data_IF_561000676653
#
_entry.id   IF_561000676653
#
_cell.length_a   1.000
_cell.length_b   1.000
_cell.length_c   1.000
_cell.angle_alpha   90.00
_cell.angle_beta   90.00
_cell.angle_gamma   90.00
#
_symmetry.space_group_name_H-M   'P 1'
#
loop_
_entity.id
_entity.type
_entity.pdbx_description
1 polymer ?
#
# COMPACT_ATOMS: atom_id res chain seq x y z
N UNK A 1 -4.77 -62.35 37.66
CA UNK A 1 -5.38 -62.42 38.62
C UNK A 1 -5.09 -60.39 39.21
N UNK A 2 -5.80 -59.39 39.91
CA UNK A 2 -5.55 -58.25 40.24
C UNK A 2 -5.44 -57.30 39.05
N UNK A 3 -6.80 -57.25 38.28
CA UNK A 3 -7.43 -55.74 39.37
C UNK A 3 -6.71 -54.77 39.12
N UNK A 4 -7.22 -53.51 38.32
CA UNK A 4 -7.07 -52.03 38.83
C UNK A 4 -7.97 -51.47 39.25
N UNK A 5 -7.13 -50.39 40.10
CA UNK A 5 -7.83 -49.80 41.05
C UNK A 5 -7.37 -48.48 40.66
N UNK A 6 -8.75 -47.49 40.94
CA UNK A 6 -9.19 -46.48 40.37
C UNK A 6 -9.70 -45.40 41.40
N UNK A 7 -8.90 -44.16 41.48
CA UNK A 7 -9.13 -43.10 42.65
C UNK A 7 -8.90 -41.98 42.00
N UNK A 8 -9.71 -40.60 42.62
CA UNK A 8 -10.14 -39.97 41.63
C UNK A 8 -9.58 -38.26 41.45
N UNK A 9 -10.30 -37.49 40.73
CA UNK A 9 -9.82 -35.72 40.14
C UNK A 9 -10.45 -35.06 41.14
N UNK A 10 -9.60 -34.40 41.65
CA UNK A 10 -10.21 -33.12 42.39
C UNK A 10 -10.42 -31.94 41.27
N UNK A 11 -11.33 -31.08 41.35
CA UNK A 11 -12.06 -30.36 40.93
C UNK A 11 -11.29 -29.06 40.78
N UNK A 12 -11.44 -28.11 40.14
CA UNK A 12 -10.65 -26.49 39.35
C UNK A 12 -10.96 -26.26 40.79
N UNK A 13 -10.48 -24.45 41.43
CA UNK A 13 -10.87 -23.09 41.64
C UNK A 13 -10.30 -22.55 40.23
N UNK A 14 -11.66 -21.24 40.04
CA UNK A 14 -10.89 -20.41 39.07
C UNK A 14 -10.35 -19.06 38.98
N UNK A 15 -9.09 -18.87 39.31
CA UNK A 15 -8.74 -17.23 39.24
C UNK A 15 -8.24 -16.72 38.04
N UNK A 16 -9.11 -16.23 37.70
CA UNK A 16 -8.79 -14.93 37.55
C UNK A 16 -7.45 -13.88 36.97
N UNK A 17 -7.26 -13.40 36.05
CA UNK A 17 -6.58 -12.15 35.55
C UNK A 17 -5.67 -11.78 36.54
N UNK A 18 -4.25 -11.94 35.62
CA UNK A 18 -3.17 -11.04 35.47
C UNK A 18 -2.91 -10.83 34.29
N UNK A 19 -3.78 -9.61 33.56
CA UNK A 19 -3.23 -8.43 32.87
C UNK A 19 -2.11 -7.68 33.35
N UNK A 20 -1.18 -7.86 32.44
CA UNK A 20 -0.24 -6.39 32.66
C UNK A 20 -0.30 -5.71 31.38
N UNK A 21 -0.45 -4.70 31.34
CA UNK A 21 -0.66 -3.18 30.97
C UNK A 21 0.09 -2.96 29.56
N UNK A 22 -0.75 -3.25 28.41
CA UNK A 22 0.46 -2.57 26.86
C UNK A 22 0.12 -1.11 27.15
N UNK A 23 1.56 -0.40 27.14
CA UNK A 23 1.70 0.82 27.31
C UNK A 23 0.89 1.99 25.53
N UNK A 24 -0.28 2.15 26.19
CA UNK A 24 -1.03 3.45 25.76
C UNK A 24 0.07 4.42 25.53
N UNK A 25 0.49 5.19 24.17
CA UNK A 25 1.09 6.37 24.23
C UNK A 25 0.20 7.30 24.29
N UNK A 26 -0.03 7.91 24.92
CA UNK A 26 -1.04 9.22 24.26
C UNK A 26 -0.57 10.56 25.40
N UNK A 27 -0.77 11.24 24.29
CA UNK A 27 -0.01 12.57 24.23
C UNK A 27 -0.29 13.52 25.89
N UNK A 28 0.93 14.25 26.63
CA UNK A 28 0.45 14.96 27.46
C UNK A 28 -0.12 16.28 26.63
N UNK A 29 -1.44 16.49 27.20
CA UNK A 29 -2.50 17.93 27.25
C UNK A 29 -1.67 18.61 28.10
N UNK A 30 -0.41 19.69 27.41
CA UNK A 30 -0.21 20.96 28.45
C UNK A 30 -1.08 21.79 29.08
N UNK A 31 -1.21 21.32 30.88
CA UNK A 31 -2.33 22.03 31.34
C UNK A 31 -1.49 23.37 31.72
N UNK A 32 -2.04 24.88 31.32
CA UNK A 32 -1.84 26.30 31.80
C UNK A 32 -1.87 26.51 33.64
N UNK A 33 -1.13 26.78 34.21
CA UNK A 33 -1.19 27.30 35.58
C UNK A 33 -1.88 28.29 35.91
N UNK A 34 -3.05 28.63 36.85
CA UNK A 34 -3.74 29.16 37.40
C UNK A 34 -2.66 30.19 38.01
N UNK A 35 -3.12 31.41 38.07
CA UNK A 35 -2.13 32.79 39.06
C UNK A 35 -3.39 33.50 39.17
N UNK A 36 -3.88 33.46 40.17
CA UNK A 36 -5.13 34.71 40.85
C UNK A 36 -4.93 35.99 40.65
N UNK A 37 -5.68 36.96 41.44
CA UNK A 37 -5.85 38.22 40.61
C UNK A 37 -5.45 39.43 41.43
N UNK A 38 -4.17 40.23 41.16
CA UNK A 38 -4.05 41.30 41.13
C UNK A 38 -4.87 42.92 40.71
N UNK A 39 -5.63 43.04 41.72
CA UNK A 39 -6.41 44.34 41.32
C UNK A 39 -5.61 45.71 41.27
N UNK A 40 -5.55 46.43 40.57
CA UNK A 40 -5.27 47.71 40.58
C UNK A 40 -6.24 48.63 39.43
N UNK A 41 -7.65 49.66 39.75
CA UNK A 41 -8.34 50.20 39.30
C UNK A 41 -7.17 51.31 38.83
N UNK A 42 -7.75 51.86 37.60
CA UNK A 42 -6.99 52.95 37.32
C UNK A 42 -8.30 53.83 35.72
N UNK A 43 -8.97 54.23 36.19
CA UNK A 43 -9.67 55.58 35.29
C UNK A 43 -9.74 55.78 33.95
N UNK A 44 -11.01 56.00 33.31
CA UNK A 44 -12.11 56.24 32.40
C UNK A 44 -11.32 57.46 31.68
N UNK A 45 -11.47 56.89 29.97
CA UNK A 45 -10.72 57.64 29.47
C UNK A 45 -11.29 57.22 27.91
N UNK A 46 -11.78 57.53 27.23
CA UNK A 46 -12.73 57.34 25.97
C UNK A 46 -11.59 57.47 25.15
N UNK A 47 -11.05 56.21 24.14
CA UNK A 47 -10.15 56.14 22.69
C UNK A 47 -11.02 55.40 22.38
N UNK A 48 -11.18 56.48 21.05
CA UNK A 48 -12.42 56.26 19.55
C UNK A 48 -11.62 54.88 18.91
N UNK A 49 -12.87 53.47 18.84
CA UNK A 49 -11.99 52.52 18.20
C UNK A 49 -11.66 52.84 16.72
N UNK A 50 -10.95 52.16 16.28
CA UNK A 50 -10.55 52.26 14.61
C UNK A 50 -11.31 51.29 13.84
N UNK A 51 -11.90 50.92 12.95
CA UNK A 51 -12.57 51.28 12.05
C UNK A 51 -12.32 49.82 11.61
N UNK A 52 -13.30 48.24 11.64
CA UNK A 52 -12.38 47.12 11.27
C UNK A 52 -12.53 47.18 10.05
N UNK A 53 -11.17 46.45 9.81
CA UNK A 53 -10.99 46.41 8.01
C UNK A 53 -12.31 45.39 7.70
N UNK A 54 -12.97 45.30 6.53
CA UNK A 54 -14.26 44.49 6.00
C UNK A 54 -13.44 43.18 5.83
N UNK A 55 -13.99 42.13 6.36
CA UNK A 55 -13.56 40.50 5.91
C UNK A 55 -13.25 40.42 4.31
N UNK A 56 -12.48 39.69 4.32
CA UNK A 56 -12.23 38.98 3.00
C UNK A 56 -13.03 38.80 2.48
N UNK A 57 -14.45 38.71 1.38
CA UNK A 57 -15.00 37.77 1.11
C UNK A 57 -14.72 36.69 -0.19
N UNK A 58 -15.39 36.07 1.09
CA UNK A 58 -14.95 34.09 0.29
C UNK A 58 -15.05 33.66 -0.58
N UNK A 59 -14.26 33.65 -1.46
CA UNK A 59 -14.39 33.48 -2.88
C UNK A 59 -15.62 32.35 -2.93
N UNK A 60 -16.18 32.90 -3.86
CA UNK A 60 -17.60 31.89 -4.44
C UNK A 60 -17.15 31.04 -4.90
N UNK A 61 -17.90 29.79 -4.32
CA UNK A 61 -17.60 27.96 -4.82
C UNK A 61 -18.12 27.94 -5.86
N UNK A 62 -17.64 27.31 -7.04
CA UNK A 62 -18.23 27.63 -8.39
C UNK A 62 -19.29 25.92 -7.76
N UNK A 63 -20.12 26.70 -8.84
CA UNK A 63 -21.72 25.93 -8.35
C UNK A 63 -21.39 24.73 -8.95
N UNK A 64 -21.13 23.69 -8.06
CA UNK A 64 -20.68 22.49 -8.43
C UNK A 64 -21.90 21.80 -8.06
N UNK A 65 -23.15 21.60 -9.12
CA UNK A 65 -24.55 21.00 -9.33
C UNK A 65 -23.51 19.71 -8.96
N UNK A 66 -23.62 18.50 -8.61
CA UNK A 66 -23.12 17.38 -8.74
C UNK A 66 -24.06 16.60 -10.26
N UNK A 67 -23.59 16.18 -10.51
CA UNK A 67 -24.61 15.38 -11.67
C UNK A 67 -25.35 14.25 -10.75
N UNK A 68 -26.64 14.34 -11.08
CA UNK A 68 -27.86 13.46 -10.41
C UNK A 68 -27.53 12.27 -10.15
N UNK A 69 -27.78 11.51 -9.10
CA UNK A 69 -27.51 10.03 -9.10
C UNK A 69 -28.18 9.48 -10.41
N UNK A 70 -27.85 8.82 -11.28
CA UNK A 70 -28.22 7.67 -12.13
C UNK A 70 -29.28 6.79 -11.29
N UNK A 71 -30.44 7.15 -11.65
CA UNK A 71 -31.89 6.41 -11.03
C UNK A 71 -32.27 4.85 -11.65
N UNK A 72 -32.15 4.03 -11.29
CA UNK A 72 -32.37 3.00 -11.59
C UNK A 72 -32.99 2.43 -12.81
N UNK A 73 -34.08 3.79 -13.31
CA UNK A 73 -34.98 3.93 -14.37
C UNK A 73 -34.62 4.51 -15.61
N UNK A 74 -32.87 5.08 -15.31
CA UNK A 74 -32.46 6.21 -16.49
C UNK A 74 -32.41 4.96 -18.18
N UNK A 75 -32.42 5.59 -19.11
CA UNK A 75 -32.38 5.14 -20.38
C UNK A 75 -30.78 4.47 -20.28
N UNK A 76 -30.38 3.45 -20.61
CA UNK A 76 -29.35 3.12 -21.06
C UNK A 76 -28.75 3.19 -21.92
N UNK A 77 -27.70 4.78 -22.14
CA UNK A 77 -27.80 5.58 -23.06
C UNK A 77 -27.08 4.63 -24.56
N UNK A 78 -27.14 4.41 -25.44
CA UNK A 78 -26.80 3.90 -27.12
C UNK A 78 -25.37 3.79 -26.80
N UNK A 79 -24.43 2.83 -27.20
CA UNK A 79 -22.73 2.27 -27.62
C UNK A 79 -22.27 3.83 -27.69
N UNK A 80 -21.45 4.36 -26.48
CA UNK A 80 -20.49 5.18 -26.31
C UNK A 80 -19.87 5.68 -27.80
N UNK A 81 -20.16 6.75 -28.28
CA UNK A 81 -19.70 7.26 -29.42
C UNK A 81 -18.22 7.12 -29.70
N UNK A 82 -17.62 6.26 -30.63
CA UNK A 82 -16.34 5.67 -30.88
C UNK A 82 -14.94 6.91 -30.04
N UNK A 83 -15.37 7.62 -30.65
CA UNK A 83 -14.29 8.54 -29.64
C UNK A 83 -14.00 8.44 -28.58
N UNK A 84 -15.10 8.65 -27.84
CA UNK A 84 -15.09 8.64 -26.01
C UNK A 84 -14.11 7.46 -25.75
N UNK A 85 -14.68 6.45 -26.05
CA UNK A 85 -13.57 5.20 -26.20
C UNK A 85 -12.62 4.87 -25.98
N UNK A 86 -11.99 5.76 -27.46
CA UNK A 86 -11.11 5.47 -27.62
C UNK A 86 -9.46 6.10 -27.14
N UNK A 87 -10.56 7.88 -26.22
CA UNK A 87 -9.42 8.49 -25.42
C UNK A 87 -9.73 7.69 -24.52
N UNK A 88 -10.84 7.30 -23.79
CA UNK A 88 -10.62 6.77 -22.46
C UNK A 88 -9.56 5.38 -22.32
N UNK A 89 -9.42 4.37 -23.26
CA UNK A 89 -8.26 3.43 -23.22
C UNK A 89 -7.19 4.03 -23.55
N UNK A 90 -6.66 4.98 -24.59
CA UNK A 90 -5.76 5.77 -24.08
C UNK A 90 -4.69 6.00 -22.81
N UNK A 91 -5.89 6.50 -22.05
CA UNK A 91 -5.69 6.66 -20.95
C UNK A 91 -5.82 5.68 -19.83
N UNK A 92 -6.19 4.77 -20.08
CA UNK A 92 -6.46 3.71 -18.58
C UNK A 92 -5.43 3.12 -17.70
N UNK A 93 -3.89 3.27 -18.83
CA UNK A 93 -3.16 2.66 -17.97
C UNK A 93 -2.32 3.73 -17.00
N UNK A 94 -2.68 4.59 -17.11
CA UNK A 94 -2.35 6.48 -16.29
C UNK A 94 -3.09 6.05 -15.13
N UNK A 95 -4.98 6.01 -15.39
CA UNK A 95 -5.89 5.73 -14.65
C UNK A 95 -5.63 4.56 -13.83
N UNK A 96 -5.41 3.59 -14.53
CA UNK A 96 -5.47 2.60 -13.07
C UNK A 96 -3.94 2.57 -12.59
N UNK A 97 -2.55 3.54 -12.60
CA UNK A 97 -1.60 3.50 -12.10
C UNK A 97 -1.50 4.59 -11.15
N UNK A 98 -3.00 5.70 -11.71
CA UNK A 98 -2.88 6.57 -10.47
C UNK A 98 -3.67 5.65 -9.17
N UNK A 99 -4.75 5.19 -9.62
CA UNK A 99 -5.89 4.80 -8.62
C UNK A 99 -5.12 3.46 -7.56
N UNK A 100 -4.20 2.61 -8.27
CA UNK A 100 -3.56 1.28 -7.56
C UNK A 100 -2.37 2.22 -6.70
N UNK A 101 -1.56 2.83 -7.24
CA UNK A 101 -1.23 3.61 -6.09
C UNK A 101 -1.77 4.75 -5.05
N UNK A 102 -2.50 4.80 -5.12
CA UNK A 102 -3.45 5.38 -4.02
C UNK A 102 -4.34 4.27 -3.13
N UNK A 103 -4.35 3.28 -3.62
CA UNK A 103 -5.09 2.18 -2.81
C UNK A 103 -4.69 1.04 -2.45
N UNK A 104 -3.74 0.86 -3.04
CA UNK A 104 -2.57 -0.92 -2.72
C UNK A 104 -3.24 -1.83 -3.47
N UNK A 105 -4.42 -1.95 -3.84
CA UNK A 105 -5.45 -3.13 -4.13
C UNK A 105 -5.49 -2.42 -5.77
N UNK A 106 -5.41 -4.18 -6.61
CA UNK A 106 -5.89 -3.94 -8.36
C UNK A 106 -6.88 -4.16 -8.06
N UNK A 107 -8.18 -4.97 -7.49
CA UNK A 107 -9.85 -4.43 -7.14
C UNK A 107 -10.02 -3.67 -7.32
N UNK A 108 -9.91 -2.80 -5.85
CA UNK A 108 -10.21 -0.98 -5.97
C UNK A 108 -9.56 -0.44 -6.73
N UNK A 109 -8.63 -0.72 -7.57
CA UNK A 109 -8.41 -0.01 -8.78
C UNK A 109 -9.00 -0.30 -10.39
N UNK A 110 -9.11 -1.28 -10.24
CA UNK A 110 -10.06 -1.66 -10.97
C UNK A 110 -11.33 -0.90 -11.36
N UNK A 111 -12.26 -0.87 -10.09
CA UNK A 111 -13.50 -0.97 -9.83
C UNK A 111 -13.00 1.10 -9.77
N UNK A 112 -12.32 1.65 -9.50
CA UNK A 112 -12.08 3.07 -9.64
C UNK A 112 -12.18 3.53 -11.17
N UNK A 113 -12.00 2.83 -12.02
CA UNK A 113 -11.07 3.09 -13.01
C UNK A 113 -12.42 2.99 -14.06
N UNK A 114 -13.32 1.76 -13.90
CA UNK A 114 -14.67 1.79 -14.59
C UNK A 114 -15.39 2.14 -14.12
N UNK A 115 -15.83 2.98 -12.50
CA UNK A 115 -16.58 4.07 -12.34
C UNK A 115 -16.18 5.52 -12.90
N UNK A 116 -14.50 5.62 -13.37
CA UNK A 116 -14.24 7.06 -14.27
C UNK A 116 -14.90 6.55 -15.66
N UNK A 117 -14.83 5.56 -16.17
CA UNK A 117 -15.05 5.06 -17.43
C UNK A 117 -17.10 5.60 -17.25
N UNK A 118 -18.02 5.14 -16.34
CA UNK A 118 -18.83 5.32 -16.24
C UNK A 118 -19.60 6.45 -16.26
N UNK A 119 -18.69 7.77 -15.82
CA UNK A 119 -18.71 8.91 -15.42
C UNK A 119 -18.09 10.03 -17.02
N UNK A 120 -17.54 9.22 -17.92
CA UNK A 120 -16.42 10.05 -18.81
C UNK A 120 -17.77 9.72 -19.75
N UNK A 121 -18.46 8.25 -20.03
CA UNK A 121 -19.17 8.05 -21.22
C UNK A 121 -20.41 8.75 -20.78
N UNK A 122 -20.60 9.07 -19.81
CA UNK A 122 -22.14 9.64 -19.67
C UNK A 122 -21.93 11.27 -19.64
N UNK A 123 -20.27 11.98 -19.77
CA UNK A 123 -20.54 13.11 -19.60
C UNK A 123 -20.46 13.89 -20.99
N UNK A 124 -20.78 15.27 -20.67
CA UNK A 124 -20.89 16.52 -21.83
C UNK A 124 -19.71 16.76 -21.85
N UNK A 125 -19.07 16.61 -22.90
CA UNK A 125 -17.19 16.53 -23.16
C UNK A 125 -17.09 17.96 -24.25
N UNK A 126 -18.11 18.56 -24.62
CA UNK A 126 -17.54 19.96 -25.73
C UNK A 126 -16.67 20.50 -25.01
N UNK A 127 -16.62 20.62 -23.73
CA UNK A 127 -15.92 22.03 -23.03
C UNK A 127 -14.57 21.52 -22.53
N UNK A 128 -14.37 19.75 -22.77
CA UNK A 128 -13.06 18.77 -22.41
C UNK A 128 -12.04 19.44 -22.79
N UNK A 129 -11.62 20.48 -23.40
CA UNK A 129 -10.29 20.35 -23.54
C UNK A 129 -8.94 19.65 -23.57
N UNK A 130 -9.07 19.12 -22.32
CA UNK A 130 -7.56 17.88 -21.59
C UNK A 130 -7.95 17.10 -21.21
N UNK A 131 -8.16 15.98 -21.83
CA UNK A 131 -9.33 14.74 -21.37
C UNK A 131 -7.99 14.27 -20.29
N UNK A 132 -6.97 13.90 -20.49
CA UNK A 132 -5.88 13.36 -19.44
C UNK A 132 -6.41 13.87 -18.29
N UNK A 133 -6.19 15.15 -18.50
CA UNK A 133 -6.30 16.50 -16.74
C UNK A 133 -7.13 15.81 -16.42
N UNK A 134 -8.54 15.74 -17.25
CA UNK A 134 -10.12 15.30 -16.46
C UNK A 134 -10.33 14.58 -15.74
N UNK A 135 -9.50 13.39 -16.55
CA UNK A 135 -10.06 11.77 -16.20
C UNK A 135 -9.23 11.33 -14.97
N UNK A 136 -7.65 12.25 -15.02
CA UNK A 136 -6.74 11.98 -13.95
C UNK A 136 -7.45 12.25 -12.36
N UNK A 137 -7.90 13.53 -13.06
CA UNK A 137 -8.37 14.30 -11.71
C UNK A 137 -10.03 13.76 -11.52
N UNK A 138 -11.07 12.78 -12.01
CA UNK A 138 -11.57 12.01 -11.43
C UNK A 138 -11.20 10.99 -10.68
N UNK A 139 -10.46 10.02 -10.69
CA UNK A 139 -9.80 8.60 -11.01
C UNK A 139 -9.19 9.72 -9.54
N UNK A 140 -8.33 10.67 -9.28
CA UNK A 140 -7.85 10.89 -8.18
C UNK A 140 -9.00 10.87 -6.76
N UNK A 141 -10.05 12.05 -7.20
CA UNK A 141 -10.88 12.12 -6.30
C UNK A 141 -11.70 11.00 -5.91
N UNK A 142 -12.48 10.24 -6.35
CA UNK A 142 -12.48 8.86 -6.38
C UNK A 142 -11.81 8.10 -5.36
N UNK A 143 -10.22 7.55 -6.03
CA UNK A 143 -9.34 6.85 -4.86
C UNK A 143 -9.44 8.19 -3.41
N UNK A 144 -9.17 9.50 -3.23
CA UNK A 144 -9.57 10.06 -2.12
C UNK A 144 -10.54 9.54 -0.97
N UNK A 145 -11.73 9.12 -1.87
CA UNK A 145 -13.31 8.62 -1.11
C UNK A 145 -13.36 8.05 -0.76
N UNK A 146 -12.59 6.65 -1.42
CA UNK A 146 -12.23 5.30 -1.07
C UNK A 146 -11.02 5.00 -0.36
N UNK A 147 -10.25 5.95 -0.49
CA UNK A 147 -9.08 5.75 0.94
C UNK A 147 -10.06 6.14 2.49
N UNK A 148 -10.70 6.92 2.20
CA UNK A 148 -11.12 7.59 3.66
C UNK A 148 -12.17 6.23 3.91
N UNK A 149 -13.12 5.70 3.19
CA UNK A 149 -13.65 4.81 3.30
C UNK A 149 -13.36 3.62 4.15
N UNK A 150 -12.09 2.85 3.02
CA UNK A 150 -11.25 2.15 3.36
C UNK A 150 -10.95 2.02 4.83
N UNK A 151 -9.94 3.18 5.12
CA UNK A 151 -9.10 3.57 6.17
C UNK A 151 -9.89 3.90 7.71
N UNK A 152 -11.82 3.89 7.48
CA UNK A 152 -12.04 3.43 8.58
C UNK A 152 -12.55 2.33 8.65
N UNK A 153 -12.64 1.37 7.12
CA UNK A 153 -13.11 -0.54 7.69
C UNK A 153 -11.66 -0.98 7.90
N UNK A 154 -10.51 -0.20 7.68
CA UNK A 154 -9.05 -1.07 8.27
C UNK A 154 -9.01 -1.71 9.73
N UNK A 155 -9.61 -0.99 10.70
CA UNK A 155 -10.38 -1.60 11.81
C UNK A 155 -10.62 -3.07 11.73
N UNK A 156 -11.22 -3.62 11.06
CA UNK A 156 -11.71 -5.08 10.93
C UNK A 156 -10.57 -5.82 10.18
N UNK A 157 -9.50 -5.66 9.97
CA UNK A 157 -8.87 -6.56 9.03
C UNK A 157 -8.03 -7.13 9.67
N UNK A 158 -8.01 -8.72 9.76
CA UNK A 158 -7.25 -9.78 10.07
C UNK A 158 -5.97 -9.75 10.18
N UNK A 159 -5.09 -9.24 10.74
CA UNK A 159 -3.21 -9.27 10.58
C UNK A 159 -3.12 -8.02 9.55
N UNK A 160 -1.70 -8.13 10.01
CA UNK A 160 -0.98 -7.04 9.01
C UNK A 160 -1.43 -6.69 7.76
N UNK A 161 -1.51 -5.75 7.28
CA UNK A 161 -1.89 -5.12 5.75
C UNK A 161 -1.32 -4.93 5.08
N UNK A 162 -0.56 -5.48 3.54
CA UNK A 162 0.21 -5.37 2.57
C UNK A 162 -0.37 -5.25 1.50
N UNK A 163 -0.21 -4.34 0.31
CA UNK A 163 -0.43 -3.80 -0.81
C UNK A 163 -0.55 -5.19 -1.98
N UNK A 164 -1.44 -4.96 -2.73
CA UNK A 164 -1.53 -6.08 -3.63
C UNK A 164 -0.46 -5.72 -4.33
N UNK A 165 0.54 -7.25 -4.55
CA UNK A 165 1.54 -7.41 -5.55
C UNK A 165 1.09 -7.23 -7.21
N UNK A 166 1.74 -6.54 -8.00
CA UNK A 166 1.17 -6.39 -9.09
C UNK A 166 2.50 -6.51 -9.78
N UNK A 167 2.55 -6.85 -11.26
CA UNK A 167 3.46 -7.56 -11.95
C UNK A 167 4.03 -6.32 -12.57
N UNK A 168 5.61 -6.39 -12.86
CA UNK A 168 6.05 -5.07 -13.08
C UNK A 168 5.36 -4.22 -14.70
N UNK A 169 5.77 -4.90 -15.05
CA UNK A 169 5.17 -4.44 -16.93
C UNK A 169 3.84 -4.21 -16.96
N UNK A 170 2.78 -4.62 -15.85
CA UNK A 170 1.17 -3.84 -15.64
C UNK A 170 1.46 -2.37 -14.72
N UNK A 171 2.30 -2.32 -13.85
CA UNK A 171 3.21 -1.22 -12.68
C UNK A 171 3.47 -0.36 -13.39
N UNK A 172 4.04 -0.45 -14.39
CA UNK A 172 4.85 0.56 -15.17
C UNK A 172 4.16 1.06 -16.55
N UNK A 173 3.19 0.33 -16.54
CA UNK A 173 2.48 0.25 -18.26
C UNK A 173 2.37 1.79 -18.45
N UNK A 174 1.55 2.73 -17.89
CA UNK A 174 1.56 4.05 -18.02
C UNK A 174 2.57 5.02 -18.54
N UNK A 175 3.90 4.27 -18.49
CA UNK A 175 5.09 4.91 -18.02
C UNK A 175 5.57 4.94 -19.88
N UNK A 176 4.66 4.28 -20.89
CA UNK A 176 5.36 3.97 -22.09
C UNK A 176 3.97 5.51 -22.62
N UNK A 177 2.65 6.55 -21.81
CA UNK A 177 2.46 7.72 -22.02
C UNK A 177 2.92 8.59 -21.37
N UNK A 178 3.86 8.53 -20.65
CA UNK A 178 5.06 9.57 -20.13
C UNK A 178 5.12 10.52 -21.23
N UNK A 179 5.49 11.83 -20.86
CA UNK A 179 5.76 12.85 -21.81
C UNK A 179 7.35 12.67 -21.96
N UNK A 180 8.39 13.21 -23.22
CA UNK A 180 9.53 13.19 -23.30
C UNK A 180 10.27 14.03 -21.89
N UNK A 181 11.20 13.08 -21.64
CA UNK A 181 11.86 14.20 -20.59
C UNK A 181 11.76 13.98 -18.92
N UNK A 182 10.40 13.24 -19.00
CA UNK A 182 10.47 12.48 -17.63
C UNK A 182 11.17 11.45 -16.91
N UNK A 183 11.47 11.71 -15.82
CA UNK A 183 12.77 11.16 -15.29
C UNK A 183 11.92 9.56 -15.01
N UNK A 184 11.51 8.62 -15.89
CA UNK A 184 11.47 7.53 -15.81
C UNK A 184 11.68 6.60 -14.77
N UNK A 185 13.15 6.66 -14.66
CA UNK A 185 13.82 5.61 -13.25
C UNK A 185 12.82 6.17 -11.78
N UNK A 186 13.08 7.36 -11.80
CA UNK A 186 12.45 7.84 -10.18
C UNK A 186 11.08 7.44 -10.40
N UNK A 187 9.61 8.00 -11.82
CA UNK A 187 8.78 7.37 -11.97
C UNK A 187 8.45 5.86 -11.47
N UNK A 188 8.80 4.94 -12.00
CA UNK A 188 9.37 3.48 -11.58
C UNK A 188 9.40 3.32 -10.27
N UNK A 189 10.44 4.12 -9.70
CA UNK A 189 10.57 3.70 -8.30
C UNK A 189 9.70 4.22 -7.02
N UNK A 190 8.27 5.12 -8.09
CA UNK A 190 7.20 4.99 -7.30
C UNK A 190 6.33 4.01 -6.72
N UNK A 191 6.63 2.82 -7.89
CA UNK A 191 5.90 1.34 -7.16
C UNK A 191 7.05 0.32 -6.66
N UNK A 192 7.68 1.13 -6.21
CA UNK A 192 8.48 -0.15 -5.56
C UNK A 192 7.55 -0.92 -4.57
N UNK A 193 7.89 -2.09 -3.96
CA UNK A 193 7.21 -2.29 -2.99
C UNK A 193 7.10 -1.76 -1.67
N UNK A 194 8.23 -1.65 -0.93
CA UNK A 194 8.61 -0.62 0.31
C UNK A 194 8.23 0.66 0.06
N UNK A 195 8.10 1.55 -0.82
CA UNK A 195 7.47 2.75 -1.22
C UNK A 195 6.00 2.73 -1.16
N UNK A 196 5.10 1.64 -1.40
CA UNK A 196 3.72 1.55 -1.58
C UNK A 196 3.26 1.14 0.01
N UNK A 197 4.04 0.75 0.50
CA UNK A 197 3.63 0.48 2.57
C UNK A 197 3.93 2.07 2.96
N UNK A 198 5.02 2.42 2.36
CA UNK A 198 5.44 3.96 3.17
C UNK A 198 4.56 4.71 2.94
N UNK A 199 3.84 4.91 1.66
CA UNK A 199 2.82 5.59 1.52
C UNK A 199 1.30 5.14 2.45
N UNK A 200 1.49 3.85 2.93
CA UNK A 200 0.48 3.39 3.67
C UNK A 200 0.33 4.53 4.70
N UNK A 201 1.22 4.87 5.16
CA UNK A 201 1.23 6.34 6.29
C UNK A 201 0.36 8.04 6.14
N UNK A 202 0.74 8.12 4.67
CA UNK A 202 0.23 8.94 4.01
C UNK A 202 -1.24 9.25 4.67
N UNK A 203 -1.53 10.40 5.03
CA UNK A 203 -3.13 10.95 4.97
C UNK A 203 -3.44 10.59 3.19
N UNK A 204 -4.48 10.87 3.02
CA UNK A 204 -5.11 10.05 1.92
C UNK A 204 -5.24 11.48 0.25
N UNK A 205 -4.89 12.65 1.61
CA UNK A 205 -4.20 13.91 0.18
C UNK A 205 -2.49 13.86 0.50
N UNK A 206 -1.82 13.71 1.42
CA UNK A 206 -0.32 13.54 1.09
C UNK A 206 -0.28 12.88 0.54
N UNK A 207 -1.34 11.19 0.21
CA UNK A 207 -0.55 10.42 -0.74
C UNK A 207 -0.92 10.87 -2.26
N UNK A 208 -1.93 11.54 -2.59
CA UNK A 208 -2.65 11.86 -3.71
C UNK A 208 -1.66 13.45 -4.27
N UNK A 209 -1.12 13.89 -3.64
CA UNK A 209 -0.39 14.74 -3.79
C UNK A 209 1.72 14.09 -4.26
N UNK A 210 1.30 13.10 -3.23
CA UNK A 210 2.59 12.27 -3.62
C UNK A 210 2.61 11.65 -4.96
N UNK A 211 1.80 10.90 -5.17
CA UNK A 211 1.17 10.29 -6.25
C UNK A 211 1.36 11.13 -7.56
N UNK A 212 0.20 12.00 -7.51
CA UNK A 212 0.63 12.87 -8.99
C UNK A 212 1.77 13.40 -9.09
N UNK A 213 2.57 14.07 -8.20
CA UNK A 213 4.01 15.13 -8.07
C UNK A 213 4.98 13.74 -8.40
N UNK A 214 5.28 13.09 -7.95
CA UNK A 214 6.45 11.81 -7.98
C UNK A 214 6.03 10.59 -8.51
N UNK A 215 5.22 10.32 -9.10
CA UNK A 215 4.59 9.47 -10.00
C UNK A 215 4.31 10.04 -11.32
N UNK A 216 3.55 11.08 -11.56
CA UNK A 216 3.12 11.20 -12.83
C UNK A 216 3.49 12.62 -13.09
N UNK A 217 4.55 13.26 -12.29
CA UNK A 217 5.34 14.61 -12.77
C UNK A 217 4.55 15.81 -13.16
N UNK A 218 2.63 15.92 -12.27
CA UNK A 218 2.12 16.56 -12.59
C UNK A 218 2.77 18.26 -12.35
N UNK A 219 2.57 19.52 -12.67
CA UNK A 219 2.59 20.75 -11.75
C UNK A 219 2.00 20.81 -10.86
N UNK A 220 2.11 21.46 -9.93
CA UNK A 220 1.70 21.99 -8.47
C UNK A 220 0.20 22.43 -8.91
N UNK A 221 0.03 23.34 -9.85
CA UNK A 221 -0.94 23.93 -10.36
C UNK A 221 -2.10 23.34 -10.76
N UNK A 222 -1.59 22.14 -11.88
CA UNK A 222 -2.72 21.34 -12.35
C UNK A 222 -3.40 19.86 -10.83
N UNK A 223 -2.36 19.76 -10.08
CA UNK A 223 -2.54 18.92 -8.69
C UNK A 223 -3.73 20.06 -7.94
N UNK A 224 -3.32 21.40 -7.64
CA UNK A 224 -4.18 22.52 -7.07
C UNK A 224 -5.50 22.27 -7.92
N UNK A 225 -6.06 22.48 -9.21
CA UNK A 225 -7.11 22.04 -10.04
C UNK A 225 -7.86 21.15 -9.69
N UNK A 226 -7.03 19.64 -9.81
CA UNK A 226 -7.52 18.00 -9.43
C UNK A 226 -8.13 17.86 -8.17
N UNK A 227 -7.46 18.53 -7.11
CA UNK A 227 -7.99 18.53 -5.69
C UNK A 227 -8.95 19.24 -5.24
N UNK A 228 -9.26 20.70 -5.95
CA UNK A 228 -9.95 21.33 -5.56
C UNK A 228 -9.12 22.39 -4.80
N UNK A 229 -8.32 22.50 -4.67
CA UNK A 229 -7.22 23.53 -3.34
C UNK A 229 -6.49 24.56 -4.10
N UNK A 230 -5.89 25.78 -2.91
CA UNK A 230 -5.23 26.35 -3.77
C UNK A 230 -3.81 26.03 -3.69
N UNK A 231 -2.78 26.41 -4.89
CA UNK A 231 -1.52 25.92 -4.69
C UNK A 231 -0.13 25.75 -3.88
N UNK A 232 -0.49 26.70 -2.77
CA UNK A 232 0.33 27.03 -1.45
C UNK A 232 -0.29 25.74 -0.72
N UNK A 233 -1.49 25.64 -0.83
CA UNK A 233 -2.18 24.38 0.52
C UNK A 233 -1.28 22.92 -0.21
N UNK A 234 -1.37 22.63 -1.58
CA UNK A 234 -0.37 21.40 -1.74
C UNK A 234 0.70 21.41 -2.07
N UNK A 235 1.62 22.97 -2.36
CA UNK A 235 3.01 22.48 -1.76
C UNK A 235 3.37 21.78 -0.42
N UNK A 236 2.44 22.30 0.32
CA UNK A 236 2.68 22.33 1.96
C UNK A 236 2.38 20.47 2.16
N UNK A 237 1.14 20.17 1.55
CA UNK A 237 1.09 18.72 1.29
C UNK A 237 2.11 18.03 0.98
N UNK A 238 2.50 18.14 -0.25
CA UNK A 238 3.91 17.72 -0.64
C UNK A 238 4.95 17.92 0.25
N UNK A 239 5.38 18.75 0.54
CA UNK A 239 6.28 18.88 1.76
C UNK A 239 5.99 18.01 3.15
N UNK A 240 5.01 17.94 3.49
CA UNK A 240 4.71 16.77 4.42
C UNK A 240 5.10 15.16 3.71
N UNK A 241 4.41 15.10 2.94
CA UNK A 241 4.38 13.58 2.32
C UNK A 241 6.33 13.70 2.12
N UNK A 242 6.46 13.99 1.26
CA UNK A 242 7.94 14.20 1.58
C UNK A 242 8.57 13.94 3.14
N UNK A 243 8.06 14.72 3.95
CA UNK A 243 8.77 14.84 4.94
C UNK A 243 8.51 13.07 5.57
N UNK A 244 7.15 12.51 5.29
CA UNK A 244 6.84 11.14 6.42
C UNK A 244 7.70 10.24 5.09
N UNK A 245 7.42 10.28 3.94
CA UNK A 245 8.48 9.32 2.91
C UNK A 245 9.98 9.30 3.64
N UNK A 246 10.46 9.90 3.85
CA UNK A 246 11.99 10.22 4.13
C UNK A 246 12.09 9.58 5.07
N UNK A 247 11.03 10.07 6.48
CA UNK A 247 11.47 9.60 7.83
C UNK A 247 11.32 7.65 7.84
N UNK A 248 10.94 7.17 6.53
CA UNK A 248 10.18 6.03 7.23
C UNK A 248 10.71 4.67 5.59
N UNK A 249 11.01 5.84 4.39
CA UNK A 249 12.05 4.66 3.52
C UNK A 249 13.39 4.58 3.68
N UNK A 250 13.68 3.18 3.76
CA UNK A 250 15.18 2.70 3.79
C UNK A 250 15.67 3.74 2.67
N UNK A 251 17.04 4.44 2.99
CA UNK A 251 17.11 5.32 2.25
C UNK A 251 18.48 5.18 1.02
N UNK A 252 18.10 3.67 0.90
CA UNK A 252 19.30 3.20 -0.15
C UNK A 252 18.54 2.38 -1.31
N UNK A 253 19.48 2.23 -2.60
CA UNK A 253 18.77 1.41 -3.58
C UNK A 253 20.52 0.68 -4.03
N UNK A 254 20.39 -0.51 -3.46
CA UNK A 254 20.96 -1.88 -4.02
C UNK A 254 20.85 -1.89 -5.63
N UNK A 255 22.11 -2.31 -6.25
CA UNK A 255 21.92 -2.79 -7.70
C UNK A 255 21.09 -3.67 -8.33
N UNK A 256 20.55 -3.47 -9.17
CA UNK A 256 19.35 -4.35 -9.66
C UNK A 256 19.77 -5.97 -9.15
N UNK A 257 20.93 -5.72 -10.19
CA UNK A 257 21.96 -7.42 -10.69
C UNK A 257 22.05 -7.91 -8.89
N UNK A 258 22.62 -7.21 -8.03
CA UNK A 258 22.86 -7.44 -6.84
C UNK A 258 21.31 -7.79 -5.81
N UNK A 259 20.43 -6.97 -6.04
CA UNK A 259 19.19 -7.41 -5.49
C UNK A 259 18.69 -8.67 -6.06
N UNK A 260 18.46 -9.02 -6.98
CA UNK A 260 18.33 -10.52 -8.19
C UNK A 260 19.43 -11.84 -7.54
N UNK A 261 20.24 -11.53 -7.92
CA UNK A 261 21.50 -12.22 -6.99
C UNK A 261 21.33 -12.25 -5.55
N UNK A 262 20.74 -11.72 -4.60
CA UNK A 262 20.07 -12.02 -3.00
C UNK A 262 19.18 -12.88 -3.52
N UNK A 263 18.40 -12.27 -4.23
CA UNK A 263 16.78 -12.83 -3.90
C UNK A 263 17.01 -14.61 -4.12
N UNK A 264 17.66 -14.37 -5.43
CA UNK A 264 17.79 -16.31 -5.47
C UNK A 264 19.11 -16.73 -4.56
N UNK A 265 19.71 -16.31 -3.85
CA UNK A 265 20.30 -16.85 -3.16
C UNK A 265 19.64 -16.85 -1.38
N UNK A 266 18.49 -15.90 -0.88
CA UNK A 266 17.84 -16.12 -0.18
C UNK A 266 16.40 -17.42 -0.75
N UNK A 267 16.25 -17.35 -1.89
CA UNK A 267 15.57 -18.60 -1.97
C UNK A 267 15.90 -19.89 -2.11
N UNK A 268 17.09 -20.14 -2.49
CA UNK A 268 17.87 -21.31 -2.40
C UNK A 268 17.84 -21.72 -0.93
N UNK A 269 18.78 -21.09 0.01
CA UNK A 269 18.13 -21.26 1.30
C UNK A 269 17.28 -21.55 1.96
N UNK A 270 15.93 -20.60 1.71
CA UNK A 270 14.62 -20.73 2.19
C UNK A 270 14.25 -22.09 1.67
N UNK A 271 14.17 -22.60 0.78
CA UNK A 271 13.62 -23.88 0.23
C UNK A 271 14.30 -25.08 0.20
N UNK A 272 15.64 -25.18 0.72
CA UNK A 272 15.98 -25.69 1.05
C UNK A 272 16.47 -26.06 2.82
N UNK A 273 15.87 -24.77 3.26
CA UNK A 273 15.59 -25.07 5.05
C UNK A 273 17.38 -24.57 5.61
N UNK A 274 18.26 -24.21 5.18
CA UNK A 274 19.48 -24.02 5.31
C UNK A 274 20.00 -22.51 5.97
N UNK A 275 19.44 -23.00 7.63
CA UNK A 275 19.24 -21.88 8.40
C UNK A 275 20.90 -21.31 8.67
N UNK A 276 21.62 -21.50 8.18
CA UNK A 276 23.17 -21.22 8.14
C UNK A 276 23.47 -20.25 7.03
N UNK A 277 22.52 -20.80 5.56
CA UNK A 277 22.88 -19.48 4.07
C UNK A 277 21.79 -18.74 4.54
N UNK A 278 20.45 -18.95 5.78
CA UNK A 278 19.34 -17.78 5.69
C UNK A 278 20.15 -16.77 6.66
N UNK A 279 20.89 -17.43 7.56
CA UNK A 279 21.77 -16.34 8.63
C UNK A 279 22.62 -15.38 8.58
N UNK A 280 23.28 -15.61 6.88
CA UNK A 280 24.60 -15.19 6.38
C UNK A 280 23.85 -13.78 5.60
N UNK A 281 22.38 -13.86 4.96
CA UNK A 281 21.76 -12.94 4.28
C UNK A 281 20.74 -11.94 4.72
N UNK A 282 20.39 -12.59 6.29
CA UNK A 282 19.37 -11.81 7.14
C UNK A 282 20.31 -10.64 7.53
N UNK A 283 19.59 -9.20 7.48
CA UNK A 283 20.08 -8.45 8.63
C UNK A 283 19.90 -9.17 10.27
N UNK A 284 20.36 -9.10 11.53
CA UNK A 284 20.31 -9.20 12.50
C UNK A 284 18.63 -8.84 13.23
N UNK A 285 18.61 -7.51 12.73
CA UNK A 285 16.74 -7.23 12.82
C UNK A 285 16.00 -7.36 12.11
N UNK A 286 16.21 -8.05 10.91
CA UNK A 286 15.38 -8.78 9.69
C UNK A 286 13.92 -8.90 10.52
N UNK A 287 13.03 -8.33 9.87
CA UNK A 287 11.55 -8.36 9.80
C UNK A 287 10.89 -9.10 8.81
N UNK A 288 9.56 -10.05 9.10
CA UNK A 288 8.86 -10.79 8.36
C UNK A 288 7.56 -10.50 8.43
N UNK A 289 6.66 -9.43 7.56
CA UNK A 289 5.54 -9.74 7.44
C UNK A 289 4.78 -10.03 7.13
N UNK A 290 3.61 -11.09 7.28
CA UNK A 290 2.66 -11.64 6.57
C UNK A 290 1.43 -10.58 6.33
N UNK A 291 0.63 -10.92 5.17
CA UNK A 291 -0.69 -10.72 5.05
C UNK A 291 -1.66 -12.12 4.86
N UNK A 292 -2.29 -12.35 5.93
CA UNK A 292 -2.97 -13.84 5.14
C UNK A 292 -4.03 -13.27 4.63
N UNK A 293 -5.25 -11.98 5.33
CA UNK A 293 -6.01 -11.05 5.43
C UNK A 293 -7.11 -12.31 6.21
N UNK A 294 -6.72 -13.38 6.89
CA UNK A 294 -7.72 -14.33 7.60
C UNK A 294 -8.03 -15.77 6.76
N UNK A 295 -7.69 -15.37 5.87
CA UNK A 295 -7.95 -16.82 4.76
C UNK A 295 -6.65 -17.56 4.50
N UNK A 296 -5.32 -16.61 4.72
CA UNK A 296 -4.36 -17.69 4.46
C UNK A 296 -3.57 -17.61 5.72
N UNK A 297 -2.12 -18.68 5.85
CA UNK A 297 -1.23 -19.01 6.83
C UNK A 297 -0.65 -17.73 6.51
N UNK A 298 -0.38 -17.15 7.86
CA UNK A 298 0.62 -15.39 7.60
C UNK A 298 0.96 -15.71 8.96
N UNK A 299 1.80 -14.92 9.47
CA UNK A 299 2.01 -14.74 11.19
C UNK A 299 1.02 -13.83 11.17
N UNK A 300 0.63 -13.64 11.88
CA UNK A 300 -0.39 -12.86 12.60
C UNK A 300 0.46 -11.40 13.09
N UNK A 301 1.66 -11.44 13.48
CA UNK A 301 1.95 -10.25 13.54
C UNK A 301 3.07 -10.44 13.19
N UNK A 302 4.34 -8.90 12.79
CA UNK A 302 5.28 -9.15 12.42
C UNK A 302 6.26 -9.74 13.11
N UNK A 303 7.24 -11.06 12.97
CA UNK A 303 8.00 -11.85 13.31
C UNK A 303 9.68 -11.06 13.05
N UNK A 304 10.40 -10.48 14.51
CA UNK A 304 11.55 -9.68 13.99
C UNK A 304 12.51 -10.84 14.91
N UNK A 305 13.89 -10.63 13.95
CA UNK A 305 15.02 -11.08 14.17
C UNK A 305 15.49 -12.54 13.07
N UNK A 306 16.82 -12.29 12.96
CA UNK A 306 17.22 -13.45 11.71
C UNK A 306 17.27 -15.01 12.09
N UNK A 307 16.63 -15.19 13.65
CA UNK A 307 17.04 -16.25 14.22
C UNK A 307 15.32 -16.73 14.06
N UNK A 308 14.35 -16.13 14.67
CA UNK A 308 13.00 -16.30 14.41
C UNK A 308 12.65 -16.24 12.71
N UNK A 309 13.02 -15.23 12.24
CA UNK A 309 12.54 -15.46 10.49
C UNK A 309 13.22 -16.79 9.96
N UNK A 310 14.08 -17.39 10.50
CA UNK A 310 15.03 -18.44 9.73
C UNK A 310 14.19 -19.57 9.90
N UNK A 311 13.86 -19.98 11.32
CA UNK A 311 13.24 -20.94 11.95
C UNK A 311 11.72 -20.62 11.29
N UNK A 312 10.85 -19.84 11.36
CA UNK A 312 9.89 -19.82 10.26
C UNK A 312 9.96 -20.00 9.30
N UNK A 313 10.74 -19.71 8.73
CA UNK A 313 10.93 -19.88 7.02
C UNK A 313 11.01 -21.65 6.90
N UNK A 314 12.24 -21.69 7.59
CA UNK A 314 12.79 -23.50 8.03
C UNK A 314 11.25 -24.08 7.83
N UNK A 315 10.32 -23.96 8.68
CA UNK A 315 9.35 -24.33 9.23
C UNK A 315 7.86 -24.59 8.39
N UNK A 316 8.24 -23.82 6.82
CA UNK A 316 7.52 -23.39 5.57
C UNK A 316 7.88 -24.57 5.03
N UNK A 317 8.89 -24.94 4.59
CA UNK A 317 10.32 -25.27 4.19
C UNK A 317 9.70 -26.98 4.37
N UNK A 318 9.65 -27.39 5.68
CA UNK A 318 9.31 -28.80 6.36
C UNK A 318 8.06 -29.39 6.21
N UNK A 319 7.08 -28.06 5.87
CA UNK A 319 5.39 -28.65 5.62
C UNK A 319 5.05 -27.75 4.05
N UNK A 320 5.55 -28.20 2.77
CA UNK A 320 5.26 -27.17 1.81
C UNK A 320 3.78 -27.64 1.75
N UNK A 321 3.00 -26.78 0.87
CA UNK A 321 1.21 -27.03 0.70
C UNK A 321 2.06 -28.15 -0.77
N UNK A 322 0.64 -28.83 -0.91
CA UNK A 322 0.73 -29.72 -2.08
C UNK A 322 0.84 -29.79 -3.45
N UNK A 323 2.55 -30.41 -3.83
CA UNK A 323 2.75 -29.89 -4.93
C UNK A 323 3.32 -28.47 -5.44
N UNK A 324 4.54 -28.12 -4.73
CA UNK A 324 4.51 -26.51 -4.87
C UNK A 324 5.73 -26.27 -5.94
N UNK A 325 5.33 -25.16 -6.86
CA UNK A 325 5.99 -24.92 -7.75
C UNK A 325 6.59 -23.23 -7.17
N UNK A 326 8.10 -22.91 -7.82
CA UNK A 326 8.54 -21.76 -7.69
C UNK A 326 9.00 -20.75 -8.53
N UNK A 327 8.90 -19.75 -8.62
CA UNK A 327 9.09 -18.78 -9.80
C UNK A 327 9.52 -17.93 -9.54
N UNK A 328 10.72 -17.13 -9.90
CA UNK A 328 11.25 -15.66 -10.09
C UNK A 328 10.25 -14.98 -11.02
N UNK A 329 9.69 -13.53 -10.17
CA UNK A 329 9.01 -12.91 -11.33
C UNK A 329 9.19 -11.43 -10.83
N UNK A 330 9.22 -10.61 -11.75
CA UNK A 330 9.47 -9.29 -11.39
C UNK A 330 8.04 -8.45 -11.18
N UNK A 331 7.62 -8.11 -9.80
CA UNK A 331 6.62 -7.62 -9.06
C UNK A 331 7.26 -6.20 -8.50
N UNK A 332 6.04 -5.33 -9.16
CA UNK A 332 6.70 -3.57 -8.49
C UNK A 332 7.89 -3.45 -8.79
N UNK A 333 8.65 -3.47 -9.43
CA UNK A 333 9.58 -3.32 -9.89
C UNK A 333 10.88 -3.81 -9.65
N UNK A 334 10.69 -5.24 -8.77
CA UNK A 334 11.71 -5.59 -8.08
C UNK A 334 11.70 -7.40 -8.36
N UNK A 335 12.49 -8.57 -8.21
CA UNK A 335 13.04 -9.33 -8.21
C UNK A 335 11.88 -10.45 -7.23
N UNK A 336 10.82 -10.95 -7.02
CA UNK A 336 9.91 -11.45 -5.94
C UNK A 336 10.06 -12.96 -6.31
N UNK A 337 9.88 -14.10 -5.36
CA UNK A 337 9.27 -15.06 -5.46
C UNK A 337 7.86 -15.60 -5.43
N UNK A 338 6.94 -15.87 -6.67
CA UNK A 338 5.66 -16.14 -6.52
C UNK A 338 5.94 -18.03 -6.26
N UNK A 339 4.84 -18.20 -5.28
CA UNK A 339 5.09 -19.75 -4.76
C UNK A 339 3.44 -20.07 -5.68
N UNK A 340 3.51 -21.34 -5.96
CA UNK A 340 2.19 -21.73 -6.70
C UNK A 340 2.12 -23.67 -6.71
N UNK A 341 0.65 -23.64 -6.24
CA UNK A 341 0.13 -24.61 -5.91
C UNK A 341 -0.87 -25.29 -6.99
N UNK A 342 -0.67 -26.21 -7.81
CA UNK A 342 -1.91 -26.55 -8.36
C UNK A 342 -2.21 -25.46 -9.69
N UNK A 343 -1.07 -24.94 -10.02
CA UNK A 343 -1.12 -23.93 -11.10
C UNK A 343 -1.63 -22.71 -10.56
N UNK A 344 -1.75 -22.53 -9.19
CA UNK A 344 -2.52 -21.08 -8.98
C UNK A 344 -1.23 -20.47 -7.95
N UNK A 345 -1.77 -19.41 -7.97
CA UNK A 345 -0.72 -18.38 -6.92
C UNK A 345 -1.55 -18.41 -5.31
N UNK A 346 -0.19 -19.36 -4.81
CA UNK A 346 -0.70 -19.70 -3.34
C UNK A 346 0.64 -18.76 -2.46
N UNK A 347 1.12 -17.80 -2.58
CA UNK A 347 2.29 -16.71 -1.54
C UNK A 347 2.81 -16.04 -2.70
N UNK A 348 3.22 -14.58 -2.27
CA UNK A 348 3.88 -14.00 -3.25
C UNK A 348 4.97 -13.74 -2.01
N UNK A 349 6.33 -13.68 -2.35
CA UNK A 349 7.57 -13.01 -1.26
C UNK A 349 8.46 -12.02 -1.81
N UNK A 350 8.74 -10.57 -0.96
CA UNK A 350 9.71 -9.77 -1.34
C UNK A 350 10.56 -9.29 -0.20
N UNK A 351 11.52 -8.84 -0.76
CA UNK A 351 12.70 -8.99 -0.22
C UNK A 351 13.20 -7.06 0.23
N UNK A 352 13.12 -6.16 0.95
CA UNK A 352 13.37 -5.60 1.99
C UNK A 352 15.16 -5.25 1.92
N UNK A 353 15.89 -4.80 1.11
CA UNK A 353 17.38 -4.65 1.01
C UNK A 353 17.88 -3.30 1.77
N UNK A 354 19.07 -3.86 2.62
CA UNK A 354 19.75 -2.46 3.32
C UNK A 354 21.12 -2.15 2.37
N UNK A 355 21.78 -1.40 2.77
CA UNK A 355 23.38 -0.84 1.89
C UNK A 355 24.07 -2.37 2.14
N UNK A 356 24.06 -2.92 3.15
CA UNK A 356 25.22 -3.87 2.98
C UNK A 356 25.11 -5.04 2.44
N UNK A 357 23.39 -5.23 1.27
CA UNK A 357 23.22 -5.90 0.58
C UNK A 357 23.18 -7.37 1.15
N UNK A 358 21.84 -6.68 2.65
CA UNK A 358 21.47 -7.63 3.42
C UNK A 358 19.76 -7.56 3.75
N UNK A 359 19.32 -8.64 3.78
CA UNK A 359 17.63 -8.60 3.53
C UNK A 359 16.98 -7.63 5.17
N UNK A 360 16.68 -7.04 5.18
CA UNK A 360 15.93 -6.33 6.35
C UNK A 360 14.55 -6.63 6.45
N UNK A 361 13.85 -6.79 5.48
CA UNK A 361 12.51 -7.16 5.44
C UNK A 361 12.06 -8.36 4.65
N UNK A 362 11.24 -9.18 4.99
CA UNK A 362 10.47 -10.02 4.36
C UNK A 362 9.24 -10.02 3.91
N UNK A 363 8.55 -9.51 3.12
CA UNK A 363 7.49 -9.39 2.90
C UNK A 363 6.75 -10.64 2.78
N UNK A 364 5.89 -11.14 2.59
CA UNK A 364 4.79 -12.60 2.53
C UNK A 364 3.30 -12.23 2.58
N UNK A 365 2.19 -11.79 1.09
CA UNK A 365 1.11 -11.85 0.43
C UNK A 365 0.56 -13.73 -0.03
N UNK A 366 0.03 -13.95 1.48
CA UNK A 366 -0.75 -15.27 1.32
C UNK A 366 -2.13 -14.78 0.88
N UNK A 367 -2.59 -14.07 1.29
CA UNK A 367 -4.30 -13.49 0.83
C UNK A 367 -4.47 -14.02 -0.28
N UNK A 368 -5.47 -15.11 -0.45
CA UNK A 368 -5.98 -15.72 -2.10
C UNK A 368 -6.86 -13.94 -2.60
N UNK A 369 -7.13 -13.72 -1.74
CA UNK A 369 -7.99 -12.27 -2.61
C UNK A 369 -6.97 -11.52 -3.23
N UNK A 370 -5.85 -11.18 -2.86
CA UNK A 370 -4.84 -10.26 -3.62
C UNK A 370 -3.50 -10.81 -4.27
N UNK A 371 -3.97 -12.36 -4.49
CA UNK A 371 -3.05 -12.75 -5.41
C UNK A 371 -3.74 -13.31 -6.82
N UNK A 372 -5.32 -13.07 -7.01
CA UNK A 372 -6.18 -13.83 -7.74
C UNK A 372 -5.88 -13.17 -9.12
N UNK A 373 -5.44 -11.86 -9.17
CA UNK A 373 -4.81 -11.29 -10.71
C UNK A 373 -3.33 -11.80 -11.05
N UNK A 374 -2.85 -12.69 -10.25
CA UNK A 374 -1.37 -12.91 -11.14
C UNK A 374 -1.60 -14.42 -11.89
N UNK A 375 -1.20 -14.07 -12.86
CA UNK A 375 -0.81 -15.29 -13.91
C UNK A 375 0.30 -15.69 -13.83
N UNK A 376 0.34 -16.96 -13.11
CA UNK A 376 1.77 -18.04 -13.02
C UNK A 376 2.46 -17.99 -14.61
N UNK A 377 3.92 -17.69 -14.41
CA UNK A 377 4.37 -18.40 -15.84
C UNK A 377 3.96 -19.63 -16.08
N UNK A 378 4.24 -19.71 -17.59
CA UNK A 378 4.07 -21.10 -17.95
C UNK A 378 5.31 -22.24 -17.54
N UNK A 379 5.24 -22.89 -17.57
CA UNK A 379 6.35 -24.43 -17.04
C UNK A 379 6.52 -24.26 -15.70
N UNK A 380 7.46 -25.44 -14.88
CA UNK A 380 8.40 -25.07 -13.89
C UNK A 380 9.44 -23.93 -13.71
N UNK A 381 9.01 -23.21 -12.90
CA UNK A 381 10.28 -22.13 -12.77
C UNK A 381 11.85 -22.46 -13.14
N UNK A 382 12.65 -21.83 -12.93
CA UNK A 382 13.65 -21.77 -13.33
C UNK A 382 14.80 -23.02 -11.21
N UNK A 383 14.05 -22.93 -10.61
CA UNK A 383 14.79 -24.41 -9.83
C UNK A 383 13.49 -25.26 -9.67
N UNK A 384 13.79 -26.11 -10.62
CA UNK A 384 13.73 -27.99 -10.58
C UNK A 384 13.41 -27.81 -8.75
N UNK A 385 12.08 -29.16 -8.57
CA UNK A 385 11.88 -29.55 -7.43
C UNK A 385 13.08 -30.14 -7.42
N UNK A 386 13.38 -30.49 -5.90
CA UNK A 386 14.03 -31.66 -5.47
C UNK A 386 13.96 -33.29 -5.84
N UNK A 387 15.57 -32.64 -5.95
CA UNK A 387 16.38 -34.25 -6.19
C UNK A 387 16.47 -34.84 -4.52
N UNK A 388 15.91 -35.49 -3.43
CA UNK A 388 16.45 -36.09 -2.35
C UNK A 388 18.12 -36.03 -2.63
N UNK A 389 19.01 -35.85 -2.28
CA UNK A 389 20.48 -36.42 -2.39
C UNK A 389 20.26 -37.75 -1.79
N UNK A 390 19.91 -39.04 -2.21
CA UNK A 390 19.89 -40.32 -1.53
C UNK A 390 21.68 -40.21 -1.59
N UNK A 391 22.21 -40.36 -0.16
CA UNK A 391 23.63 -40.42 -0.04
C UNK A 391 23.12 -41.71 0.76
N UNK A 392 23.94 -43.07 -0.37
CA UNK A 392 24.27 -44.19 -0.60
C UNK A 392 25.79 -43.59 -1.13
N UNK A 393 26.19 -44.59 0.02
CA UNK A 393 28.02 -44.21 0.22
C UNK A 393 28.72 -43.76 1.51
#
# INVERSE_FOLDING_TARGET
>A
MGVTENQPHPVVPRHRTSQLPWCAHRYPRLGRPLQEPLGLALDGGDRPRAPTPPRPTRPQRPDWTAPRPLGWDDPVAHDPPEPALAVFQEHRPTLFGVAYRMLGRVADAEDIVQEAWLRWSAADRDDVEEPRAYLVRIVTRLSIDRLRQVTARKETYVGPWLPEPLPTDRAVAWQQAAPEGADRAVMAETVSYAVLLVMESLSPLERAVFVLREAFGLPYAEIAAALGRGQDAVRQLAGRARRHMAERRPRYTVDAEQRRDLTERFLAAALEGDIEGLMSILAPDVTLVGDGGGKAKAPPRAITGADKVGRFLSGIARRPPAAPAFHVVEINGAPALLVTTEGRPFGVFQLGVDEDGRVRTVYLVANPDKLAHLAPPEGPGPLAPFAPRNGEG
#
